data_IF_089173073953
#
_entry.id   IF_089173073953
#
_cell.length_a   1.000
_cell.length_b   1.000
_cell.length_c   1.000
_cell.angle_alpha   90.00
_cell.angle_beta   90.00
_cell.angle_gamma   90.00
#
_symmetry.space_group_name_H-M   'P 1'
#
loop_
_entity.id
_entity.type
_entity.pdbx_description
1 polymer ?
#
# COMPACT_ATOMS: atom_id res chain seq x y z
N UNK A 1 -31.32 -70.66 -42.10
CA UNK A 1 -30.77 -70.68 -43.18
C UNK A 1 -29.26 -70.06 -43.15
N UNK A 2 -28.55 -71.13 -42.85
CA UNK A 2 -27.29 -71.51 -43.84
C UNK A 2 -26.54 -70.31 -44.13
N UNK A 3 -24.98 -70.86 -44.17
CA UNK A 3 -24.19 -71.72 -43.82
C UNK A 3 -22.59 -70.74 -44.24
N UNK A 4 -21.92 -71.07 -43.49
CA UNK A 4 -20.80 -71.96 -43.78
C UNK A 4 -19.99 -71.29 -44.69
N UNK A 5 -18.66 -71.38 -43.80
CA UNK A 5 -17.27 -71.91 -43.68
C UNK A 5 -16.01 -71.40 -44.64
N UNK A 6 -14.89 -71.24 -44.20
CA UNK A 6 -13.90 -72.50 -43.40
C UNK A 6 -12.57 -71.95 -44.04
N UNK A 7 -11.40 -72.04 -43.50
CA UNK A 7 -9.97 -72.50 -43.77
C UNK A 7 -8.78 -71.40 -43.84
N UNK A 8 -7.51 -71.12 -43.70
CA UNK A 8 -7.23 -72.48 -42.60
C UNK A 8 -5.66 -71.53 -42.86
N UNK A 9 -4.89 -72.04 -41.68
CA UNK A 9 -3.57 -71.45 -41.46
C UNK A 9 -2.58 -72.35 -42.23
N UNK A 10 -1.35 -72.64 -42.02
CA UNK A 10 -0.24 -71.70 -40.83
C UNK A 10 1.17 -71.48 -41.47
N UNK A 11 2.11 -71.09 -40.54
CA UNK A 11 3.19 -71.13 -40.03
C UNK A 11 4.47 -70.56 -41.07
N UNK A 12 5.61 -70.39 -40.70
CA UNK A 12 6.48 -70.42 -39.62
C UNK A 12 7.23 -69.31 -39.64
N UNK A 13 8.24 -69.67 -38.42
CA UNK A 13 9.86 -69.20 -37.86
C UNK A 13 10.35 -68.41 -38.81
N UNK A 14 11.42 -67.42 -37.89
CA UNK A 14 12.57 -67.33 -37.70
C UNK A 14 13.14 -66.50 -36.85
N UNK A 15 13.53 -67.18 -35.69
CA UNK A 15 14.13 -66.62 -34.40
C UNK A 15 15.80 -65.71 -34.80
N UNK A 16 15.70 -64.37 -34.65
CA UNK A 16 17.18 -63.55 -34.57
C UNK A 16 16.70 -62.88 -33.05
N UNK A 17 17.56 -63.13 -31.99
CA UNK A 17 17.55 -62.49 -30.97
C UNK A 17 18.95 -61.91 -30.93
N UNK A 18 19.02 -60.05 -30.47
CA UNK A 18 19.72 -59.22 -30.64
C UNK A 18 19.18 -58.71 -29.34
N UNK A 19 20.44 -57.82 -28.22
CA UNK A 19 20.16 -57.60 -27.01
C UNK A 19 19.84 -56.00 -26.80
N UNK A 20 18.74 -55.54 -25.71
CA UNK A 20 18.79 -54.97 -25.13
C UNK A 20 20.19 -53.92 -24.81
N UNK A 21 19.94 -52.77 -25.07
CA UNK A 21 20.61 -51.44 -24.17
C UNK A 21 19.90 -50.99 -23.91
N UNK A 22 19.09 -50.93 -22.71
CA UNK A 22 18.30 -49.92 -22.07
C UNK A 22 19.37 -48.80 -21.45
N UNK A 23 19.51 -47.63 -22.29
CA UNK A 23 20.06 -46.42 -22.23
C UNK A 23 18.63 -45.42 -21.00
N UNK A 24 18.65 -45.53 -20.28
CA UNK A 24 17.70 -44.92 -19.16
C UNK A 24 18.03 -43.40 -19.16
N UNK A 25 17.76 -42.74 -20.05
CA UNK A 25 18.22 -41.43 -20.41
C UNK A 25 16.87 -40.45 -18.91
N UNK A 26 17.59 -40.29 -17.75
CA UNK A 26 16.72 -39.80 -16.73
C UNK A 26 16.22 -38.01 -17.07
N UNK A 27 15.46 -37.97 -17.90
CA UNK A 27 15.21 -36.47 -18.26
C UNK A 27 15.08 -35.80 -16.94
N UNK A 28 16.01 -34.89 -16.31
CA UNK A 28 15.60 -34.16 -15.12
C UNK A 28 14.62 -33.18 -15.75
N UNK A 29 13.30 -32.87 -16.17
CA UNK A 29 13.24 -32.05 -16.64
C UNK A 29 13.05 -31.14 -14.97
N UNK A 30 13.99 -29.98 -14.98
CA UNK A 30 14.08 -29.00 -14.39
C UNK A 30 12.98 -28.17 -13.96
N UNK A 31 11.52 -28.44 -13.41
CA UNK A 31 10.30 -27.37 -13.87
C UNK A 31 11.14 -26.14 -13.24
N UNK A 32 11.64 -25.62 -14.47
CA UNK A 32 11.39 -23.61 -14.08
C UNK A 32 10.19 -23.38 -13.56
N UNK A 33 9.61 -22.69 -12.81
CA UNK A 33 8.64 -22.29 -12.28
C UNK A 33 8.09 -21.52 -13.65
N UNK A 34 8.02 -21.29 -14.12
CA UNK A 34 6.85 -21.06 -14.95
C UNK A 34 6.38 -19.87 -14.38
N UNK A 35 6.80 -18.48 -14.30
CA UNK A 35 6.14 -17.10 -13.36
C UNK A 35 4.98 -17.09 -14.48
N UNK A 36 3.91 -17.01 -13.84
CA UNK A 36 2.60 -16.91 -14.23
C UNK A 36 2.29 -15.19 -14.47
N UNK A 37 2.41 -14.82 -15.99
CA UNK A 37 2.50 -13.61 -16.37
C UNK A 37 1.56 -13.27 -15.68
N UNK A 38 1.88 -11.70 -14.97
CA UNK A 38 1.09 -10.56 -14.10
C UNK A 38 0.58 -10.21 -14.93
N UNK A 39 -0.85 -10.47 -14.21
CA UNK A 39 -1.95 -9.47 -14.74
C UNK A 39 -1.69 -8.32 -14.79
N UNK A 40 -2.85 -7.45 -15.81
CA UNK A 40 -2.67 -5.95 -16.12
C UNK A 40 -2.84 -5.06 -14.50
N UNK A 41 -1.86 -4.45 -14.20
CA UNK A 41 -2.94 -3.84 -13.24
C UNK A 41 -4.26 -2.85 -12.76
N UNK A 42 -4.96 -3.09 -12.13
CA UNK A 42 -6.28 -2.51 -11.68
C UNK A 42 -5.95 -0.98 -11.23
N UNK A 43 -5.21 -0.21 -10.96
CA UNK A 43 -4.47 0.90 -10.24
C UNK A 43 -3.37 1.33 -11.27
N UNK A 44 -3.57 2.25 -11.63
CA UNK A 44 -2.74 3.05 -13.18
C UNK A 44 -2.65 4.56 -12.91
N UNK A 45 -1.85 5.03 -13.55
CA UNK A 45 -1.57 6.54 -13.78
C UNK A 45 -1.97 7.36 -12.08
N UNK A 46 -1.93 8.97 -12.10
CA UNK A 46 -2.64 9.81 -10.85
C UNK A 46 -3.74 9.42 -9.69
N UNK A 47 -3.50 8.85 -8.88
CA UNK A 47 -4.86 9.25 -8.03
C UNK A 47 -4.60 10.17 -7.33
N UNK A 48 -5.14 10.35 -6.31
CA UNK A 48 -5.75 11.78 -4.82
C UNK A 48 -6.11 10.85 -4.10
N UNK A 49 -5.02 11.47 -2.78
CA UNK A 49 -5.73 11.25 -1.79
C UNK A 49 -6.81 12.17 -1.09
N UNK A 50 -7.87 11.47 -0.89
CA UNK A 50 -8.98 12.78 -0.13
C UNK A 50 -9.90 12.28 1.00
N UNK A 51 -10.02 13.37 1.75
CA UNK A 51 -11.04 13.03 3.06
C UNK A 51 -12.71 13.11 2.28
N UNK A 52 -13.04 12.14 3.30
CA UNK A 52 -14.79 12.71 3.00
C UNK A 52 -14.97 14.29 2.77
N UNK A 53 -15.49 14.69 2.17
CA UNK A 53 -16.43 16.16 2.45
C UNK A 53 -17.17 16.20 3.91
N UNK A 54 -16.64 17.29 4.58
CA UNK A 54 -17.54 17.80 5.66
C UNK A 54 -19.33 18.30 5.49
N UNK A 55 -19.44 18.80 4.25
CA UNK A 55 -20.77 19.58 4.14
C UNK A 55 -21.18 19.21 2.07
N UNK A 56 -22.41 19.41 2.07
CA UNK A 56 -22.50 19.68 0.80
C UNK A 56 -21.84 20.14 0.08
N UNK A 57 -21.56 21.43 0.27
CA UNK A 57 -20.47 22.48 -0.32
C UNK A 57 -19.38 22.17 -0.80
N UNK A 58 -18.24 21.39 0.43
CA UNK A 58 -17.16 20.77 0.21
C UNK A 58 -17.86 19.74 -1.36
N UNK A 59 -18.51 18.68 -0.67
CA UNK A 59 -18.45 18.07 -2.01
C UNK A 59 -19.03 18.40 -3.14
N UNK A 60 -19.33 19.44 -3.31
CA UNK A 60 -19.94 20.06 -4.65
C UNK A 60 -18.77 20.49 -5.43
N UNK A 61 -17.64 21.38 -4.54
CA UNK A 61 -16.30 21.70 -4.45
C UNK A 61 -15.38 20.38 -5.13
N UNK A 62 -15.34 19.74 -4.18
CA UNK A 62 -14.68 18.40 -4.57
C UNK A 62 -14.95 17.95 -5.68
N UNK A 63 -16.33 17.83 -6.53
CA UNK A 63 -16.94 17.04 -7.37
C UNK A 63 -16.58 17.84 -8.72
N UNK A 64 -16.82 18.82 -8.19
CA UNK A 64 -16.35 19.72 -9.00
C UNK A 64 -14.86 20.15 -9.70
N UNK A 65 -13.87 19.85 -8.92
CA UNK A 65 -12.79 19.86 -8.74
C UNK A 65 -12.07 18.31 -9.34
N UNK A 66 -12.17 17.26 -9.60
CA UNK A 66 -12.50 15.64 -9.85
C UNK A 66 -12.86 15.83 -10.93
N UNK A 67 -14.02 16.39 -11.49
CA UNK A 67 -14.57 16.39 -12.70
C UNK A 67 -13.53 17.42 -13.60
N UNK A 68 -13.16 18.54 -13.09
CA UNK A 68 -12.21 19.21 -14.41
C UNK A 68 -10.93 18.54 -14.83
N UNK A 69 -10.47 17.73 -13.72
CA UNK A 69 -8.83 17.13 -13.66
C UNK A 69 -8.87 16.09 -14.31
N UNK A 70 -8.76 16.13 -15.28
CA UNK A 70 -8.50 14.90 -16.78
C UNK A 70 -7.07 14.02 -16.53
N UNK A 71 -6.34 14.35 -15.43
CA UNK A 71 -5.17 13.61 -14.94
C UNK A 71 -5.69 12.50 -13.98
N UNK A 72 -6.40 12.52 -13.98
CA UNK A 72 -6.51 11.95 -12.59
C UNK A 72 -7.32 10.49 -13.06
N UNK A 73 -6.92 9.28 -12.54
CA UNK A 73 -7.22 8.17 -12.43
C UNK A 73 -8.27 7.63 -11.58
N UNK A 74 -8.29 8.09 -10.68
CA UNK A 74 -8.98 7.61 -9.33
C UNK A 74 -8.76 8.29 -7.87
N UNK A 75 -9.66 8.09 -7.23
CA UNK A 75 -9.36 8.23 -5.55
C UNK A 75 -9.00 7.67 -4.34
N UNK A 76 -8.01 7.75 -3.65
CA UNK A 76 -8.45 7.12 -2.42
C UNK A 76 -8.82 7.90 -1.42
N UNK A 77 -10.44 7.22 -0.41
CA UNK A 77 -11.10 7.91 -0.14
C UNK A 77 -10.75 7.07 1.31
N UNK A 78 -10.11 8.21 2.30
CA UNK A 78 -9.44 8.15 3.88
C UNK A 78 -10.61 8.63 4.52
N UNK A 79 -11.25 7.59 5.06
CA UNK A 79 -12.65 7.34 5.96
C UNK A 79 -11.78 7.13 7.51
N UNK A 80 -12.36 7.45 8.79
CA UNK A 80 -11.85 7.26 9.56
C UNK A 80 -12.98 6.86 10.61
N UNK A 81 -12.89 5.06 10.98
CA UNK A 81 -13.78 4.83 11.90
C UNK A 81 -14.73 5.46 12.78
N UNK A 82 -14.26 6.19 13.46
CA UNK A 82 -14.74 6.64 14.57
C UNK A 82 -16.05 8.16 13.99
N UNK A 83 -15.59 8.11 12.80
CA UNK A 83 -16.98 9.48 11.95
C UNK A 83 -17.74 8.69 11.35
N UNK A 84 -17.40 7.06 11.01
CA UNK A 84 -18.84 6.61 10.92
C UNK A 84 -19.77 5.52 11.81
N UNK A 85 -18.34 4.86 12.29
CA UNK A 85 -20.10 4.34 13.76
C UNK A 85 -19.14 4.97 15.11
N UNK A 86 -20.58 5.19 15.37
CA UNK A 86 -20.52 6.29 16.89
C UNK A 86 -21.18 4.81 18.25
N UNK A 87 -22.05 4.62 17.43
CA UNK A 87 -22.93 3.54 18.34
C UNK A 87 -22.17 1.49 17.85
N UNK A 88 -22.04 0.72 18.94
CA UNK A 88 -21.69 -0.97 18.08
C UNK A 88 -22.71 -1.42 17.24
N UNK A 89 -22.81 -1.67 15.82
CA UNK A 89 -22.86 -1.90 14.81
C UNK A 89 -23.59 -1.48 13.86
N UNK A 90 -24.05 -0.43 14.44
CA UNK A 90 -24.28 0.77 13.37
C UNK A 90 -23.71 1.88 12.67
N UNK A 91 -22.97 1.61 11.46
CA UNK A 91 -22.14 2.16 11.16
C UNK A 91 -23.26 3.34 10.02
N UNK A 92 -22.84 4.26 10.46
CA UNK A 92 -23.76 5.37 8.98
C UNK A 92 -22.10 5.43 8.12
N UNK A 93 -22.52 4.96 7.05
CA UNK A 93 -22.00 5.11 5.80
C UNK A 93 -22.32 6.16 4.71
N UNK A 94 -23.38 7.23 5.25
CA UNK A 94 -24.24 7.95 4.24
C UNK A 94 -23.38 9.29 3.35
N UNK A 95 -22.14 9.26 4.61
CA UNK A 95 -21.07 10.60 3.99
C UNK A 95 -20.36 9.61 2.80
N UNK A 96 -19.87 8.00 3.14
CA UNK A 96 -19.16 7.63 1.75
C UNK A 96 -19.96 7.30 0.89
N UNK A 97 -21.49 7.32 0.71
CA UNK A 97 -22.29 7.08 -0.52
C UNK A 97 -22.44 8.56 -1.11
N UNK A 98 -22.69 9.47 -0.62
CA UNK A 98 -22.54 11.01 -0.67
C UNK A 98 -21.50 10.80 -1.93
N UNK A 99 -20.16 10.50 -1.51
CA UNK A 99 -18.72 11.17 -2.03
C UNK A 99 -18.76 9.66 -3.11
N UNK A 100 -19.00 8.22 -3.08
CA UNK A 100 -19.43 7.10 -4.10
C UNK A 100 -19.99 7.55 -5.17
N UNK A 101 -21.75 7.96 -5.00
CA UNK A 101 -22.47 8.39 -5.78
C UNK A 101 -21.83 9.87 -6.79
N UNK A 102 -20.95 10.93 -6.29
CA UNK A 102 -20.25 11.24 -7.36
C UNK A 102 -19.41 11.34 -7.83
N UNK A 103 -18.51 10.14 -7.15
CA UNK A 103 -17.54 9.44 -8.77
C UNK A 103 -18.19 8.61 -9.28
N UNK A 104 -19.05 8.19 -9.10
CA UNK A 104 -19.67 6.90 -9.85
C UNK A 104 -20.57 7.75 -10.95
N UNK A 105 -20.92 9.37 -10.99
CA UNK A 105 -21.73 10.19 -11.70
C UNK A 105 -21.08 10.87 -12.84
N UNK A 106 -19.03 10.17 -12.58
CA UNK A 106 -17.59 10.87 -13.00
C UNK A 106 -17.30 9.82 -13.78
N UNK A 107 -17.69 8.82 -13.20
CA UNK A 107 -17.14 6.99 -13.87
C UNK A 107 -15.30 7.15 -13.27
N UNK A 108 -15.57 7.91 -11.98
CA UNK A 108 -14.37 7.66 -11.26
C UNK A 108 -13.67 6.38 -10.57
N UNK A 109 -12.95 5.67 -10.93
CA UNK A 109 -12.25 4.64 -9.94
C UNK A 109 -12.31 5.45 -8.62
N UNK A 110 -12.20 4.61 -7.78
CA UNK A 110 -11.64 4.87 -6.29
C UNK A 110 -11.15 3.81 -5.39
N UNK A 111 -10.53 3.40 -4.38
CA UNK A 111 -10.30 3.06 -3.40
C UNK A 111 -10.51 3.58 -1.92
N UNK A 112 -11.03 2.03 -1.10
CA UNK A 112 -11.18 2.92 0.59
C UNK A 112 -10.79 2.37 1.40
N UNK A 113 -9.67 3.17 2.09
CA UNK A 113 -8.43 3.48 3.17
C UNK A 113 -9.09 4.04 4.49
N UNK A 114 -9.82 2.66 5.09
CA UNK A 114 -11.03 2.77 6.27
C UNK A 114 -9.96 2.50 7.63
N UNK A 115 -9.69 4.09 8.09
CA UNK A 115 -8.56 3.80 9.23
C UNK A 115 -9.23 3.42 10.75
N UNK A 116 -8.33 2.23 11.38
CA UNK A 116 -8.71 2.18 12.92
C UNK A 116 -7.27 2.73 13.54
N UNK A 117 -6.49 2.53 14.43
CA UNK A 117 -6.13 2.98 15.07
C UNK A 117 -6.26 4.23 16.38
N UNK A 118 -6.13 5.53 15.81
CA UNK A 118 -6.32 6.86 16.73
C UNK A 118 -7.88 7.01 16.04
N UNK A 119 -8.11 6.42 15.44
CA UNK A 119 -9.45 6.52 14.64
C UNK A 119 -10.33 5.59 14.82
N UNK A 120 -10.22 4.44 15.99
CA UNK A 120 -10.84 3.41 16.75
C UNK A 120 -12.13 3.96 17.55
N UNK A 121 -13.45 3.93 17.57
CA UNK A 121 -14.61 4.25 18.08
C UNK A 121 -14.17 4.23 19.77
N UNK A 122 -15.18 5.40 20.42
CA UNK A 122 -14.85 5.37 21.99
C UNK A 122 -15.46 3.99 22.55
N UNK A 123 -16.43 3.78 22.17
CA UNK A 123 -16.92 2.36 22.36
C UNK A 123 -16.03 0.88 22.35
N UNK A 124 -15.67 0.73 21.64
CA UNK A 124 -14.54 -0.59 21.28
C UNK A 124 -13.62 -0.65 22.76
N UNK A 125 -13.48 0.39 23.02
CA UNK A 125 -12.55 0.44 24.88
C UNK A 125 -13.23 0.33 25.80
N UNK A 126 -14.79 1.17 25.60
CA UNK A 126 -15.93 0.68 26.79
C UNK A 126 -16.51 -0.61 26.85
N UNK A 127 -16.29 -1.12 25.96
CA UNK A 127 -16.65 -2.69 25.62
C UNK A 127 -15.45 -4.08 26.13
N UNK A 128 -14.18 -3.20 26.51
CA UNK A 128 -12.92 -3.92 27.11
C UNK A 128 -11.86 -3.89 26.54
N UNK A 129 -12.29 -3.29 25.22
CA UNK A 129 -10.64 -3.52 24.33
C UNK A 129 -9.35 -2.69 24.63
N UNK A 130 -8.28 -3.68 24.81
CA UNK A 130 -7.23 -3.32 25.52
C UNK A 130 -6.74 -1.97 24.42
N UNK A 131 -6.11 -0.75 25.75
CA UNK A 131 -6.05 0.49 24.44
C UNK A 131 -4.15 0.55 25.16
N UNK A 132 -3.31 1.23 24.17
CA UNK A 132 -2.03 1.27 24.22
C UNK A 132 -2.13 2.74 23.97
N UNK A 133 -1.81 3.87 24.88
CA UNK A 133 -2.02 5.34 25.35
C UNK A 133 -0.05 5.93 24.73
N UNK A 134 -0.79 6.71 23.95
CA UNK A 134 0.83 7.41 23.55
C UNK A 134 0.76 8.81 22.79
N UNK A 135 1.74 9.84 22.37
CA UNK A 135 1.61 10.70 21.86
C UNK A 135 2.24 10.92 20.54
N UNK A 136 1.31 12.16 19.72
CA UNK A 136 1.56 12.79 18.69
C UNK A 136 3.14 12.94 18.18
N UNK A 137 4.32 12.58 17.85
CA UNK A 137 5.56 12.78 17.89
C UNK A 137 5.62 13.59 16.63
N UNK A 138 4.92 13.82 16.01
CA UNK A 138 5.29 14.47 14.26
C UNK A 138 5.77 15.84 14.24
N UNK A 139 6.80 16.37 13.88
CA UNK A 139 6.45 18.06 14.52
C UNK A 139 5.78 18.14 13.40
N UNK A 140 5.27 17.97 12.31
CA UNK A 140 4.50 18.32 11.48
C UNK A 140 3.35 18.34 11.35
N UNK A 141 2.82 17.85 12.53
CA UNK A 141 1.66 18.29 12.57
C UNK A 141 1.15 18.81 13.93
N UNK A 142 -0.32 19.34 13.79
CA UNK A 142 -0.44 20.91 14.40
C UNK A 142 -0.86 20.44 15.74
N UNK A 143 -1.21 19.23 16.08
CA UNK A 143 -1.48 18.45 17.59
C UNK A 143 -0.53 17.82 17.87
N UNK A 144 0.75 17.90 17.62
CA UNK A 144 2.42 17.21 18.10
C UNK A 144 2.14 17.28 20.16
N UNK A 145 2.33 16.32 20.32
CA UNK A 145 2.40 16.33 21.96
C UNK A 145 1.09 15.57 22.59
N UNK A 146 -0.20 16.14 21.65
CA UNK A 146 -1.19 15.50 22.46
C UNK A 146 -1.20 14.18 22.57
N UNK A 147 -2.04 13.68 23.75
CA UNK A 147 -2.58 12.03 23.76
C UNK A 147 -2.87 11.72 23.14
N UNK A 148 -2.99 10.53 22.39
CA UNK A 148 -3.45 9.77 21.11
C UNK A 148 -3.59 8.26 22.25
N UNK A 149 -5.00 7.69 22.08
CA UNK A 149 -4.90 5.88 22.25
C UNK A 149 -5.22 5.45 20.97
N UNK A 150 -4.46 4.10 20.82
CA UNK A 150 -4.75 2.81 19.80
C UNK A 150 -5.06 1.56 20.67
N UNK A 151 -5.84 0.92 19.73
CA UNK A 151 -6.27 -0.57 20.30
C UNK A 151 -4.94 -1.68 19.72
N UNK A 152 -4.89 -2.21 21.10
CA UNK A 152 -3.46 -3.38 21.13
C UNK A 152 -4.65 -4.03 19.56
N UNK A 153 -3.49 -4.06 18.32
CA UNK A 153 -3.91 -4.63 17.54
C UNK A 153 -4.45 -6.27 17.45
N UNK A 154 -3.96 -6.92 18.29
CA UNK A 154 -4.52 -8.42 18.66
C UNK A 154 -5.38 -9.01 19.78
N UNK A 155 -5.65 -7.19 20.31
CA UNK A 155 -7.00 -7.78 21.22
C UNK A 155 -8.28 -8.32 20.60
N UNK A 156 -8.82 -8.92 21.17
CA UNK A 156 -10.21 -9.77 20.03
C UNK A 156 -11.23 -9.13 20.61
N UNK A 157 -11.25 -7.81 21.76
CA UNK A 157 -12.69 -6.89 21.61
C UNK A 157 -12.09 -6.40 20.19
N UNK A 158 -11.31 -5.61 20.31
CA UNK A 158 -10.84 -4.98 19.41
C UNK A 158 -10.77 -5.10 17.31
N UNK A 159 -10.50 -6.92 17.66
CA UNK A 159 -10.85 -7.63 16.29
C UNK A 159 -12.31 -7.83 16.29
N UNK A 160 -12.75 -8.18 16.99
CA UNK A 160 -14.32 -8.64 16.86
C UNK A 160 -14.92 -7.44 16.10
N UNK A 161 -15.42 -6.07 16.87
CA UNK A 161 -15.42 -5.27 16.28
C UNK A 161 -14.80 -4.85 14.94
N UNK A 162 -13.71 -4.62 14.59
CA UNK A 162 -12.94 -4.02 13.39
C UNK A 162 -13.09 -4.87 12.51
N UNK A 163 -13.03 -6.45 12.67
CA UNK A 163 -13.75 -7.46 11.81
C UNK A 163 -15.45 -7.49 11.20
N UNK A 164 -15.92 -6.88 11.77
CA UNK A 164 -17.53 -6.75 11.63
C UNK A 164 -17.58 -5.44 10.84
N UNK A 165 -16.78 -4.55 10.98
CA UNK A 165 -17.42 -3.46 10.45
C UNK A 165 -16.36 -3.20 8.78
N UNK A 166 -15.57 -4.34 8.40
CA UNK A 166 -14.92 -4.82 7.19
C UNK A 166 -15.85 -5.30 6.49
N UNK A 167 -16.46 -6.75 7.16
CA UNK A 167 -17.45 -7.19 6.55
C UNK A 167 -19.04 -6.42 6.19
N UNK A 168 -19.36 -5.40 7.02
CA UNK A 168 -20.15 -4.48 6.54
C UNK A 168 -20.01 -3.56 5.34
N UNK A 169 -18.88 -3.17 5.09
CA UNK A 169 -18.03 -2.26 4.11
C UNK A 169 -18.10 -3.01 3.25
N UNK A 170 -18.12 -4.50 3.17
CA UNK A 170 -17.60 -5.17 2.01
C UNK A 170 -18.87 -5.47 1.35
N UNK A 171 -20.13 -5.80 2.08
CA UNK A 171 -21.68 -5.95 2.13
C UNK A 171 -21.93 -5.02 1.01
N UNK A 172 -21.59 -3.01 0.90
CA UNK A 172 -21.66 -2.22 0.83
C UNK A 172 -21.31 -2.22 -0.45
N UNK A 173 -20.11 -2.26 -0.26
CA UNK A 173 -18.99 -1.11 -1.53
C UNK A 173 -18.48 -2.65 -2.58
N UNK A 174 -18.21 -3.89 -2.17
CA UNK A 174 -17.56 -4.81 -2.94
C UNK A 174 -18.52 -5.23 -4.74
N UNK A 175 -19.69 -4.75 -4.37
CA UNK A 175 -20.18 -5.07 -5.98
C UNK A 175 -20.45 -3.66 -6.64
N UNK A 176 -19.51 -2.62 -6.26
CA UNK A 176 -19.33 -1.82 -6.87
C UNK A 176 -18.16 -1.63 -7.66
N UNK A 177 -18.58 -1.51 -9.27
CA UNK A 177 -17.46 -1.49 -10.07
C UNK A 177 -16.47 -0.46 -10.23
N UNK A 178 -16.74 0.48 -9.36
CA UNK A 178 -15.57 1.59 -9.61
C UNK A 178 -15.05 1.55 -8.43
N UNK A 179 -15.24 0.44 -6.95
CA UNK A 179 -14.95 0.34 -5.87
C UNK A 179 -12.75 -0.66 -6.69
N UNK A 180 -11.92 -0.31 -6.96
CA UNK A 180 -11.11 -1.60 -7.76
C UNK A 180 -10.00 -1.72 -6.21
N UNK A 181 -9.84 -0.98 -5.48
CA UNK A 181 -8.89 -1.40 -4.09
C UNK A 181 -9.54 -0.92 -3.36
N UNK A 182 -9.02 -1.48 -1.62
CA UNK A 182 -9.46 -1.22 -0.37
C UNK A 182 -7.58 -1.45 0.29
N UNK A 183 -7.11 -0.08 1.07
CA UNK A 183 -6.23 -0.45 2.11
C UNK A 183 -6.28 -1.31 2.80
N UNK A 184 -5.45 -2.58 3.31
CA UNK A 184 -5.13 -3.44 4.28
C UNK A 184 -4.84 -2.65 5.08
N UNK A 185 -5.66 -2.43 6.12
CA UNK A 185 -5.15 -1.60 7.39
C UNK A 185 -5.59 -2.61 8.45
N UNK A 186 -4.82 -2.66 10.01
CA UNK A 186 -4.98 -3.52 11.02
C UNK A 186 -4.59 -2.85 11.98
N UNK A 187 -3.58 -2.64 12.05
CA UNK A 187 -2.31 -1.85 12.84
C UNK A 187 -1.69 -1.13 12.43
N UNK A 188 -2.34 0.08 13.11
CA UNK A 188 -1.74 1.94 12.20
C UNK A 188 -1.93 2.61 13.49
N UNK A 189 -1.12 3.55 13.62
CA UNK A 189 -1.23 4.97 14.14
C UNK A 189 -2.49 6.10 13.78
N UNK A 190 -2.14 6.18 13.12
CA UNK A 190 -3.00 7.68 12.43
C UNK A 190 -2.73 7.49 10.63
N UNK A 191 -2.08 7.27 10.19
CA UNK A 191 -2.32 6.81 8.87
C UNK A 191 -2.64 5.72 8.44
N UNK A 192 -2.39 5.17 7.25
CA UNK A 192 -3.02 4.00 6.92
C UNK A 192 -1.77 3.01 6.32
N UNK A 193 -0.34 3.38 6.82
CA UNK A 193 0.73 2.57 6.65
C UNK A 193 1.15 1.70 8.01
N UNK A 194 1.69 0.90 7.96
CA UNK A 194 2.12 -0.09 9.00
C UNK A 194 3.05 0.69 10.37
N UNK A 195 2.60 1.98 10.47
CA UNK A 195 3.39 2.50 10.94
C UNK A 195 2.79 2.31 12.59
N UNK A 196 3.08 1.91 13.89
CA UNK A 196 2.63 1.80 14.99
C UNK A 196 3.91 3.40 15.99
N UNK A 197 3.47 3.68 17.17
CA UNK A 197 3.90 4.28 18.09
C UNK A 197 5.17 3.59 18.62
N UNK A 198 6.31 4.35 18.26
CA UNK A 198 8.04 3.68 18.95
C UNK A 198 8.82 4.84 19.18
N UNK A 199 8.54 5.55 19.95
CA UNK A 199 8.90 6.95 20.58
C UNK A 199 9.47 6.86 21.73
N UNK A 200 10.56 7.62 22.25
CA UNK A 200 10.11 7.36 23.99
C UNK A 200 9.98 6.09 24.54
N UNK A 201 8.91 6.09 25.34
CA UNK A 201 8.71 4.41 26.05
C UNK A 201 7.82 3.75 25.24
N UNK A 202 7.61 3.90 24.15
CA UNK A 202 6.51 3.15 23.79
C UNK A 202 7.00 2.03 23.40
N UNK A 203 8.01 1.60 22.52
CA UNK A 203 8.76 0.55 22.44
C UNK A 203 9.37 -0.37 23.67
N UNK A 204 9.53 0.20 24.58
CA UNK A 204 9.20 -0.79 25.93
C UNK A 204 8.08 -0.87 26.47
N UNK A 205 6.85 -0.25 25.96
CA UNK A 205 5.10 -0.63 26.74
C UNK A 205 4.97 -2.23 25.36
N UNK A 206 5.60 -1.26 23.84
CA UNK A 206 5.49 -2.95 23.32
C UNK A 206 5.94 -4.33 23.72
N UNK A 207 7.38 -4.26 24.15
CA UNK A 207 7.80 -5.46 24.31
C UNK A 207 7.55 -6.11 25.74
N UNK A 208 6.63 -5.04 26.33
CA UNK A 208 6.16 -5.59 28.04
C UNK A 208 4.51 -6.21 27.59
N UNK A 209 4.68 -5.87 26.67
CA UNK A 209 3.07 -6.77 26.00
C UNK A 209 3.58 -8.47 25.28
N UNK A 210 4.61 -8.76 25.21
CA UNK A 210 5.55 -9.73 25.06
C UNK A 210 5.07 -10.33 23.17
N UNK A 211 5.62 -11.09 22.40
CA UNK A 211 5.58 -11.60 21.66
C UNK A 211 4.97 -10.73 20.31
N UNK A 212 5.18 -9.90 20.72
CA UNK A 212 4.43 -8.69 19.55
C UNK A 212 4.92 -8.73 18.18
N UNK A 213 5.85 -9.19 17.74
CA UNK A 213 5.99 -9.61 16.37
C UNK A 213 5.45 -10.73 15.57
N UNK A 214 5.32 -11.47 16.34
CA UNK A 214 4.65 -13.20 15.99
C UNK A 214 3.09 -12.61 16.04
N UNK A 215 2.76 -12.07 16.78
CA UNK A 215 1.39 -11.54 17.27
C UNK A 215 0.94 -10.10 15.89
N UNK A 216 1.67 -9.53 15.82
CA UNK A 216 1.91 -8.45 14.55
C UNK A 216 1.10 -9.16 13.30
N UNK A 217 2.66 -10.02 13.21
CA UNK A 217 2.70 -10.67 11.71
C UNK A 217 1.17 -11.20 11.93
N UNK A 218 0.75 -12.44 12.87
CA UNK A 218 -0.70 -12.89 12.79
C UNK A 218 -1.73 -12.05 12.64
N UNK A 219 -1.99 -10.89 13.36
CA UNK A 219 -2.49 -9.52 12.72
C UNK A 219 -2.82 -9.15 11.15
N UNK A 220 -1.49 -9.13 10.53
CA UNK A 220 -1.68 -8.60 9.44
C UNK A 220 -1.87 -9.92 8.19
N UNK A 221 -1.94 -11.00 8.50
CA UNK A 221 -2.37 -12.72 8.08
C UNK A 221 -3.72 -12.35 7.97
N UNK A 222 -4.17 -12.02 9.37
CA UNK A 222 -5.66 -12.47 9.63
C UNK A 222 -6.78 -10.91 8.76
N UNK A 223 -6.07 -10.13 8.94
CA UNK A 223 -6.69 -9.03 7.90
C UNK A 223 -6.49 -9.09 6.71
N UNK A 224 -5.09 -9.55 6.12
CA UNK A 224 -5.13 -9.65 5.05
C UNK A 224 -6.40 -10.97 4.09
N UNK A 225 -7.03 -11.88 5.42
CA UNK A 225 -7.50 -12.79 4.38
C UNK A 225 -9.02 -11.99 5.09
N UNK A 226 -9.26 -10.96 5.79
CA UNK A 226 -10.84 -10.38 5.87
C UNK A 226 -10.99 -9.69 5.01
N UNK A 227 -10.20 -8.96 4.63
CA UNK A 227 -10.11 -7.78 3.52
C UNK A 227 -10.62 -8.41 2.15
N UNK A 228 -9.60 -9.73 1.97
CA UNK A 228 -9.92 -10.37 0.89
C UNK A 228 -10.80 -11.08 0.47
N UNK A 229 -11.30 -11.43 1.71
CA UNK A 229 -13.10 -12.56 2.33
C UNK A 229 -14.35 -11.03 1.35
N UNK A 230 -14.17 -10.37 2.36
CA UNK A 230 -14.63 -9.28 2.07
C UNK A 230 -15.01 -7.93 0.94
N UNK A 231 -14.18 -7.90 0.60
CA UNK A 231 -13.93 -7.76 -1.12
C UNK A 231 -13.09 -8.37 -2.06
N UNK A 232 -13.98 -9.25 -2.63
CA UNK A 232 -13.42 -10.48 -3.09
C UNK A 232 -12.68 -10.60 -4.54
N UNK A 233 -12.95 -9.22 -5.53
CA UNK A 233 -12.45 -8.83 -6.86
C UNK A 233 -11.79 -7.73 -6.59
N UNK A 234 -11.24 -6.44 -5.21
CA UNK A 234 -10.81 -5.77 -4.87
C UNK A 234 -9.34 -6.15 -5.01
N UNK A 235 -8.19 -4.80 -5.33
CA UNK A 235 -7.12 -5.17 -5.43
C UNK A 235 -6.94 -4.67 -3.28
N UNK A 236 -5.87 -5.63 -2.80
CA UNK A 236 -5.59 -5.49 -1.40
C UNK A 236 -4.35 -4.56 -1.32
N UNK A 237 -4.27 -3.59 -1.00
CA UNK A 237 -3.03 -2.43 -0.86
C UNK A 237 -2.42 -2.00 0.36
N UNK A 238 -1.46 -2.83 0.90
CA UNK A 238 0.01 -2.68 1.74
C UNK A 238 0.35 -1.73 1.78
N UNK A 239 0.39 -0.55 2.55
CA UNK A 239 0.60 0.69 2.73
C UNK A 239 2.13 0.60 3.74
N UNK A 240 3.60 0.36 2.84
CA UNK A 240 4.39 0.44 4.11
C UNK A 240 5.34 1.40 4.47
N UNK A 241 5.70 0.46 5.82
CA UNK A 241 6.45 1.64 6.68
C UNK A 241 7.01 0.77 7.55
N UNK A 242 8.25 1.18 8.15
CA UNK A 242 8.92 0.11 9.38
C UNK A 242 8.08 0.06 10.31
N UNK A 243 7.36 -1.19 10.51
CA UNK A 243 7.02 -1.76 11.82
C UNK A 243 8.34 -1.62 13.11
N UNK A 244 7.69 -0.72 14.34
CA UNK A 244 8.43 -0.83 15.22
C UNK A 244 10.02 -0.49 15.17
N UNK A 245 10.41 -1.47 16.06
CA UNK A 245 11.75 -1.79 15.58
C UNK A 245 12.17 -2.72 14.71
N UNK A 246 11.03 -3.35 14.11
CA UNK A 246 11.04 -5.01 13.67
C UNK A 246 12.41 -4.34 12.40
N UNK A 247 13.08 -6.17 12.03
CA UNK A 247 13.47 -5.46 10.75
C UNK A 247 12.96 -5.43 9.19
N UNK A 248 13.55 -5.27 8.34
CA UNK A 248 12.88 -5.35 6.64
C UNK A 248 11.68 -6.72 6.58
N UNK A 249 12.34 -7.84 7.39
CA UNK A 249 11.55 -9.14 6.75
C UNK A 249 10.45 -9.40 7.50
N UNK A 250 10.28 -8.67 8.71
CA UNK A 250 9.17 -8.61 9.23
C UNK A 250 7.73 -8.22 7.82
N UNK A 251 7.84 -6.85 7.27
CA UNK A 251 7.67 -6.55 6.27
C UNK A 251 7.38 -7.37 4.86
N UNK A 252 8.54 -7.85 4.61
CA UNK A 252 8.63 -9.46 3.68
C UNK A 252 7.76 -10.32 3.88
N UNK A 253 7.55 -11.00 5.14
CA UNK A 253 6.89 -11.95 5.47
C UNK A 253 4.82 -12.07 5.36
N UNK A 254 4.77 -10.84 5.13
CA UNK A 254 3.37 -9.97 5.60
C UNK A 254 3.10 -9.93 3.33
N UNK A 255 4.50 -9.34 2.76
CA UNK A 255 3.98 -9.21 1.53
C UNK A 255 4.02 -10.70 1.03
N UNK A 256 4.73 -11.79 1.53
CA UNK A 256 5.12 -12.59 0.96
C UNK A 256 3.80 -13.82 1.21
N UNK A 257 3.27 -13.80 2.06
CA UNK A 257 2.03 -14.38 2.51
C UNK A 257 0.80 -13.49 2.18
N UNK A 258 0.58 -12.44 1.72
CA UNK A 258 -0.32 -11.80 0.66
C UNK A 258 -0.31 -11.81 -0.65
N UNK A 259 0.92 -12.26 -1.48
CA UNK A 259 1.09 -12.82 -2.70
C UNK A 259 1.06 -14.66 -2.81
N UNK A 260 1.38 -14.96 -1.80
CA UNK A 260 0.88 -17.02 -1.83
C UNK A 260 -0.27 -16.75 -1.89
N UNK A 261 -1.54 -15.96 -1.29
CA UNK A 261 -2.75 -16.43 -1.09
C UNK A 261 -3.47 -15.64 -2.05
N UNK A 262 -3.43 -14.28 -3.05
CA UNK A 262 -3.96 -13.18 -3.13
C UNK A 262 -2.99 -12.73 -4.38
N UNK A 263 -2.10 -13.43 -5.38
CA UNK A 263 -0.96 -12.84 -6.04
C UNK A 263 -1.52 -11.87 -7.28
N UNK A 264 -3.01 -12.28 -7.52
CA UNK A 264 -3.09 -11.36 -8.89
C UNK A 264 -3.70 -9.97 -7.72
N UNK A 265 -4.29 -9.89 -6.65
CA UNK A 265 -5.05 -8.59 -6.07
C UNK A 265 -4.14 -8.14 -4.86
N UNK A 266 -2.97 -8.94 -4.15
CA UNK A 266 -2.13 -8.40 -3.22
C UNK A 266 -1.08 -7.26 -3.89
N UNK A 267 -1.20 -5.68 -3.79
CA UNK A 267 -0.57 -4.48 -3.77
C UNK A 267 0.28 -4.04 -2.53
N UNK A 268 1.36 -3.65 -3.05
CA UNK A 268 2.39 -2.61 -2.48
C UNK A 268 2.34 -1.28 -2.40
N UNK A 269 2.48 -0.33 -1.56
CA UNK A 269 2.40 0.77 -1.57
C UNK A 269 3.80 1.90 -1.25
N UNK A 270 4.62 2.24 -1.54
CA UNK A 270 5.54 3.23 -0.90
C UNK A 270 4.74 4.28 -0.27
N UNK A 271 4.59 5.17 0.78
CA UNK A 271 4.42 6.55 0.89
C UNK A 271 5.13 7.13 1.52
N UNK A 272 6.40 7.04 1.56
CA UNK A 272 7.62 7.79 1.45
C UNK A 272 8.34 8.43 0.62
N UNK A 273 7.13 8.76 -0.76
CA UNK A 273 7.87 9.33 -2.06
C UNK A 273 8.18 10.47 -2.14
N UNK A 274 9.86 10.79 -2.35
CA UNK A 274 9.94 12.33 -2.55
C UNK A 274 10.81 12.62 -3.67
N UNK A 275 11.12 13.80 -3.82
CA UNK A 275 11.71 14.23 -5.31
C UNK A 275 13.57 15.18 -4.70
N UNK A 276 13.88 14.62 -3.29
CA UNK A 276 14.68 15.17 -2.34
C UNK A 276 16.18 14.67 -2.94
N UNK A 277 15.99 13.13 -3.34
CA UNK A 277 17.08 12.62 -3.68
C UNK A 277 16.72 11.28 -4.48
N UNK A 278 17.50 10.26 -4.87
CA UNK A 278 17.38 8.85 -4.93
C UNK A 278 16.57 8.31 -4.33
N UNK A 279 15.68 7.70 -3.52
CA UNK A 279 14.89 7.22 -2.48
C UNK A 279 16.09 5.60 -2.30
N UNK A 280 16.49 5.39 -3.15
CA UNK A 280 17.27 4.07 -3.23
C UNK A 280 18.01 3.80 -1.58
N UNK A 281 17.79 2.44 -1.25
CA UNK A 281 18.65 2.53 0.14
C UNK A 281 17.81 2.79 1.32
N UNK A 282 16.58 3.28 0.97
CA UNK A 282 14.88 3.31 1.99
C UNK A 282 14.39 2.47 1.85
N UNK A 283 14.58 1.64 3.25
CA UNK A 283 13.52 0.59 3.38
C UNK A 283 12.15 -0.34 2.54
N UNK A 284 11.31 0.71 2.01
CA UNK A 284 10.25 0.86 1.78
C UNK A 284 10.08 0.94 0.29
N UNK A 285 11.18 1.84 -0.03
CA UNK A 285 11.68 1.82 -1.20
C UNK A 285 12.42 0.49 -2.13
N UNK A 286 13.27 0.49 -1.16
CA UNK A 286 13.61 -1.20 -1.60
C UNK A 286 12.74 -2.51 -1.60
N UNK A 287 11.64 -2.58 -0.81
CA UNK A 287 10.88 -3.57 -0.68
C UNK A 287 9.75 -3.72 -2.09
N UNK A 288 9.47 -1.64 -2.71
CA UNK A 288 9.29 -2.06 -3.76
C UNK A 288 9.80 -2.73 -4.87
N UNK A 289 11.20 -2.10 -4.95
CA UNK A 289 12.31 -3.10 -5.88
C UNK A 289 12.58 -4.62 -5.98
N UNK A 290 12.55 -5.00 -4.81
CA UNK A 290 12.45 -6.27 -4.49
C UNK A 290 11.03 -7.31 -4.84
N UNK A 291 9.93 -6.77 -5.03
CA UNK A 291 9.00 -7.39 -5.59
C UNK A 291 8.52 -6.86 -6.51
N UNK A 292 8.96 -5.86 -7.30
CA UNK A 292 8.40 -5.15 -8.41
C UNK A 292 7.87 -5.92 -9.38
N UNK A 293 8.76 -7.05 -9.98
CA UNK A 293 8.28 -8.45 -10.77
C UNK A 293 6.92 -9.21 -10.01
N UNK A 294 6.53 -9.47 -8.81
CA UNK A 294 5.79 -9.91 -7.94
C UNK A 294 4.54 -9.66 -7.59
N UNK A 295 4.53 -8.01 -7.44
CA UNK A 295 3.62 -7.42 -6.60
C UNK A 295 3.14 -6.27 -7.41
N UNK A 296 2.39 -5.50 -8.09
CA UNK A 296 1.32 -4.33 -8.40
C UNK A 296 1.82 -3.26 -7.31
N UNK A 297 2.36 -2.42 -7.95
CA UNK A 297 3.25 -1.62 -7.18
C UNK A 297 2.52 -0.11 -7.43
N UNK A 298 2.68 0.63 -5.94
CA UNK A 298 2.44 2.25 -6.87
C UNK A 298 3.54 3.06 -5.50
N UNK A 299 3.08 4.63 -5.53
CA UNK A 299 4.04 5.57 -4.65
C UNK A 299 2.40 6.55 -4.21
N UNK A 300 2.75 6.69 -2.88
CA UNK A 300 2.31 8.21 -2.30
C UNK A 300 3.52 9.07 -2.74
N UNK A 301 3.02 10.56 -2.41
CA UNK A 301 3.70 11.81 -1.99
C UNK A 301 3.61 11.91 -0.36
N UNK A 302 5.03 11.77 -0.15
CA UNK A 302 5.59 11.54 1.19
C UNK A 302 4.76 13.34 1.86
N UNK A 303 4.60 14.54 1.28
CA UNK A 303 4.17 15.42 1.55
C UNK A 303 3.36 16.01 0.36
N UNK A 304 2.63 17.55 0.32
CA UNK A 304 2.32 18.13 -0.86
C UNK A 304 3.66 18.82 -1.50
N UNK A 305 3.78 18.06 -3.11
CA UNK A 305 4.37 18.77 -4.34
C UNK A 305 4.61 20.10 -4.03
N UNK A 306 3.37 20.94 -3.88
CA UNK A 306 3.25 22.53 -3.41
C UNK A 306 3.88 22.86 -2.94
N UNK A 307 3.10 22.55 -1.57
CA UNK A 307 3.47 22.90 -0.02
C UNK A 307 4.72 22.13 0.60
N UNK A 308 5.29 21.20 0.23
CA UNK A 308 5.96 20.31 1.00
C UNK A 308 7.57 20.79 0.79
N UNK A 309 7.98 22.27 0.02
CA UNK A 309 9.25 22.59 0.56
C UNK A 309 10.50 21.64 0.29
N UNK A 310 11.11 21.83 0.97
CA UNK A 310 12.85 21.02 1.32
C UNK A 310 12.27 19.70 1.70
N UNK A 311 10.83 19.33 2.67
CA UNK A 311 10.79 17.73 3.06
C UNK A 311 10.16 16.83 1.51
N UNK A 312 9.55 17.69 0.49
CA UNK A 312 9.18 17.02 -0.82
C UNK A 312 10.25 17.18 -1.68
N UNK A 313 10.75 18.01 -1.98
CA UNK A 313 12.15 18.14 -3.08
C UNK A 313 11.36 18.58 -4.55
N UNK A 314 11.95 18.16 -5.22
CA UNK A 314 11.16 18.38 -6.73
C UNK A 314 10.08 17.39 -7.16
N UNK A 315 9.71 17.74 -8.67
CA UNK A 315 8.28 16.53 -9.04
C UNK A 315 9.70 15.87 -9.74
N UNK A 316 10.46 16.43 -10.29
CA UNK A 316 11.70 15.77 -11.48
C UNK A 316 12.28 14.37 -10.54
N UNK A 317 12.71 14.65 -9.54
CA UNK A 317 12.97 13.71 -8.75
C UNK A 317 12.33 12.67 -8.32
N UNK A 318 11.03 13.47 -7.86
CA UNK A 318 10.23 12.30 -7.38
C UNK A 318 9.85 11.18 -8.97
N UNK A 319 9.58 11.63 -9.74
CA UNK A 319 9.20 10.79 -10.91
C UNK A 319 10.60 10.01 -11.44
N UNK A 320 12.18 10.35 -10.94
CA UNK A 320 12.84 9.90 -11.49
C UNK A 320 12.64 8.38 -10.79
N UNK A 321 12.27 8.66 -9.35
CA UNK A 321 12.28 7.29 -8.56
C UNK A 321 10.99 6.71 -9.04
N UNK A 322 10.06 7.25 -8.76
CA UNK A 322 8.64 6.43 -9.70
C UNK A 322 9.16 5.70 -10.78
N UNK A 323 10.04 6.49 -12.04
CA UNK A 323 10.57 5.15 -13.25
C UNK A 323 11.54 4.30 -12.62
N UNK A 324 12.36 4.59 -12.18
CA UNK A 324 13.40 3.65 -11.99
C UNK A 324 12.86 2.29 -10.80
N UNK A 325 11.68 2.67 -10.44
CA UNK A 325 10.86 1.26 -9.19
C UNK A 325 10.04 0.87 -10.68
N UNK A 326 9.87 1.45 -11.89
CA UNK A 326 8.09 0.83 -12.76
C UNK A 326 6.77 1.32 -11.95
N UNK A 327 6.93 2.46 -11.22
CA UNK A 327 5.56 2.19 -10.44
C UNK A 327 4.43 2.52 -11.76
N UNK A 328 3.17 1.86 -10.63
CA UNK A 328 2.23 1.87 -11.57
C UNK A 328 1.16 2.82 -11.54
N UNK A 329 1.06 3.31 -10.43
CA UNK A 329 0.28 4.54 -9.89
C UNK A 329 1.04 5.60 -8.61
N UNK A 330 0.48 6.34 -8.92
CA UNK A 330 1.16 7.23 -8.06
C UNK A 330 0.14 8.10 -7.19
N UNK A 331 -0.36 8.13 -5.83
CA UNK A 331 -1.04 9.15 -5.03
C UNK A 331 -0.78 10.46 -4.79
N UNK A 332 -1.02 11.43 -5.32
CA UNK A 332 -1.14 13.06 -4.92
C UNK A 332 -1.79 13.23 -3.48
N UNK A 333 -1.27 13.70 -2.57
CA UNK A 333 -1.95 14.60 -1.34
C UNK A 333 -3.12 15.65 -2.32
N UNK A 334 -4.43 15.77 -1.59
CA UNK A 334 -4.83 16.14 -2.04
C UNK A 334 -5.36 17.74 -2.78
N UNK A 335 -4.36 18.83 -1.70
CA UNK A 335 -4.49 19.85 -2.22
C UNK A 335 -3.58 19.90 -4.26
N UNK A 336 -2.93 18.76 -3.73
CA UNK A 336 -1.27 18.99 -5.24
C UNK A 336 -2.64 17.92 -6.60
N UNK A 337 -3.36 16.82 -5.74
CA UNK A 337 -4.15 15.96 -6.99
C UNK A 337 -5.03 16.52 -7.44
N UNK A 338 -5.89 17.45 -6.48
CA UNK A 338 -6.86 18.50 -6.94
C UNK A 338 -6.59 19.97 -7.84
N UNK A 339 -5.46 20.13 -7.92
CA UNK A 339 -4.42 21.06 -8.15
C UNK A 339 -4.37 21.16 -9.82
N UNK A 340 -4.85 21.63 -10.85
CA UNK A 340 -5.14 21.20 -12.51
C UNK A 340 -3.52 21.90 -12.49
N UNK A 341 -2.52 22.76 -12.05
CA UNK A 341 -1.14 22.89 -12.20
C UNK A 341 -0.29 21.91 -12.15
N UNK A 342 -0.77 21.03 -10.69
CA UNK A 342 -0.05 20.46 -10.18
C UNK A 342 0.15 18.99 -10.85
N UNK A 343 -1.09 18.50 -10.76
CA UNK A 343 -1.11 16.83 -11.63
C UNK A 343 -1.12 17.30 -13.10
N UNK A 344 -1.16 18.67 -13.98
CA UNK A 344 -0.81 18.19 -15.25
C UNK A 344 0.88 18.18 -15.38
N UNK A 345 1.35 19.08 -14.40
CA UNK A 345 3.00 18.93 -14.31
C UNK A 345 3.55 17.93 -13.74
N UNK A 346 3.29 17.09 -13.27
CA UNK A 346 3.80 15.73 -12.42
C UNK A 346 2.95 14.81 -14.13
N UNK A 347 1.54 14.56 -14.10
CA UNK A 347 1.78 13.61 -15.51
C UNK A 347 2.59 13.90 -16.29
N UNK A 348 2.80 14.89 -17.05
CA UNK A 348 4.05 15.37 -18.43
C UNK A 348 4.99 15.06 -17.37
N UNK A 349 5.63 15.35 -16.56
CA UNK A 349 7.09 14.93 -16.09
C UNK A 349 7.22 13.12 -15.97
N UNK A 350 5.82 12.38 -15.55
CA UNK A 350 6.23 11.52 -15.45
C UNK A 350 6.17 10.33 -17.09
N UNK A 351 5.19 10.72 -17.77
CA UNK A 351 4.90 10.66 -19.32
C UNK A 351 6.65 10.80 -19.84
N UNK A 352 7.07 11.41 -19.75
CA UNK A 352 8.59 12.27 -20.10
C UNK A 352 9.83 11.12 -19.57
N UNK A 353 9.46 10.84 -18.14
CA UNK A 353 10.27 10.14 -17.53
C UNK A 353 10.02 8.69 -17.98
N UNK A 354 8.53 7.85 -17.96
CA UNK A 354 8.51 7.06 -18.38
C UNK A 354 8.88 6.65 -20.14
N UNK A 355 8.94 7.60 -21.44
CA UNK A 355 9.51 7.62 -22.62
C UNK A 355 10.45 7.14 -22.21
N UNK A 356 11.12 8.02 -21.73
CA UNK A 356 13.06 8.11 -21.78
C UNK A 356 13.88 7.12 -21.05
N UNK A 357 13.08 6.52 -19.97
CA UNK A 357 13.35 5.30 -19.07
C UNK A 357 14.54 5.84 -18.31
N UNK A 358 14.54 5.29 -17.28
CA UNK A 358 15.24 5.79 -15.77
C UNK A 358 16.78 6.63 -16.35
N UNK A 359 17.35 5.90 -16.62
CA UNK A 359 18.92 6.37 -16.96
C UNK A 359 19.15 7.43 -18.15
N UNK A 360 18.09 7.47 -19.19
CA UNK A 360 18.25 8.84 -19.77
C UNK A 360 17.42 9.97 -19.66
N UNK A 361 16.67 9.84 -18.71
CA UNK A 361 15.87 11.07 -18.12
C UNK A 361 16.66 11.68 -16.68
N UNK A 362 17.18 10.74 -16.07
CA UNK A 362 18.78 10.74 -15.29
C UNK A 362 19.54 12.21 -16.02
N UNK A 363 19.81 11.44 -17.05
CA UNK A 363 21.02 12.30 -17.71
C UNK A 363 20.73 13.72 -18.28
N UNK A 364 19.09 13.50 -18.56
CA UNK A 364 18.68 15.08 -19.23
C UNK A 364 18.71 16.12 -17.54
N UNK A 365 18.76 15.43 -16.60
CA UNK A 365 17.84 15.94 -15.57
C UNK A 365 19.33 16.76 -14.82
N UNK A 366 20.62 15.81 -15.19
CA UNK A 366 21.80 16.24 -14.82
C UNK A 366 22.00 17.35 -16.03
N UNK A 367 22.05 17.58 -17.19
CA UNK A 367 22.71 18.29 -17.90
C UNK A 367 21.92 19.83 -18.27
N UNK A 368 20.37 19.73 -17.46
CA UNK A 368 19.52 20.38 -17.44
C UNK A 368 20.01 21.31 -15.93
N UNK A 369 20.91 21.02 -15.30
CA UNK A 369 21.03 21.52 -13.69
C UNK A 369 20.29 21.27 -12.66
N UNK A 370 19.08 20.73 -13.29
CA UNK A 370 17.88 19.81 -12.02
C UNK A 370 18.06 18.33 -11.19
N UNK A 371 19.24 17.76 -11.50
CA UNK A 371 19.87 16.97 -10.49
C UNK A 371 21.42 16.93 -10.30
N UNK A 372 21.44 17.12 -8.73
CA UNK A 372 23.04 17.00 -8.28
C UNK A 372 22.80 15.70 -7.44
N UNK A 373 23.96 14.80 -7.87
CA UNK A 373 24.96 13.88 -7.29
C UNK A 373 24.91 14.47 -5.99
N UNK A 374 24.38 13.90 -5.08
CA UNK A 374 24.84 13.58 -3.63
C UNK A 374 26.30 13.36 -3.55
N UNK A 375 26.80 14.31 -3.50
CA UNK A 375 28.55 13.79 -2.81
C UNK A 375 28.02 13.13 -1.39
N UNK A 376 28.99 11.90 -1.45
CA UNK A 376 28.58 10.67 -0.34
C UNK A 376 29.46 10.85 0.72
N UNK A 377 28.15 11.85 1.07
CA UNK A 377 28.63 12.17 2.98
C UNK A 377 27.66 11.44 3.49
N UNK A 378 27.95 9.96 4.11
CA UNK A 378 27.23 8.88 4.63
C UNK A 378 27.39 9.49 6.01
N UNK A 379 26.56 10.03 6.38
CA UNK A 379 26.73 10.83 7.88
C UNK A 379 26.50 9.02 8.78
N UNK A 380 28.00 8.84 9.10
CA UNK A 380 27.59 8.44 10.22
C UNK A 380 27.85 8.61 11.57
N UNK A 381 26.59 9.00 11.87
CA UNK A 381 26.30 9.24 13.60
C UNK A 381 27.06 9.59 14.33
N UNK A 382 28.38 10.76 14.42
CA UNK A 382 29.07 10.87 15.36
C UNK A 382 28.24 11.54 16.23
N UNK A 383 28.17 11.63 17.05
CA UNK A 383 26.83 12.68 18.54
C UNK A 383 27.94 13.96 18.49
N UNK A 384 27.63 15.24 18.32
CA UNK A 384 28.25 16.65 18.79
C UNK A 384 27.11 16.75 19.92
N UNK A 385 27.68 16.05 21.00
CA UNK A 385 27.61 17.13 22.34
C UNK A 385 27.84 18.52 22.09
N UNK A 386 26.80 19.66 21.62
CA UNK A 386 27.39 20.87 22.21
C UNK A 386 26.01 21.79 22.70
N UNK A 387 26.55 21.86 24.21
CA UNK A 387 25.52 22.92 24.75
C UNK A 387 25.66 24.07 24.18
N UNK A 388 24.60 24.24 24.26
CA UNK A 388 24.30 26.27 24.05
C UNK A 388 23.08 26.36 24.97
N UNK A 389 22.94 26.94 26.23
CA UNK A 389 21.97 27.30 26.85
C UNK A 389 22.17 28.60 26.17
N UNK A 390 20.67 28.77 26.15
CA UNK A 390 19.99 30.08 26.07
C UNK A 390 19.30 30.52 26.78
N UNK A 391 19.63 31.44 27.63
CA UNK A 391 18.33 31.69 28.64
C UNK A 391 17.59 33.06 28.40
N UNK A 392 16.23 32.47 28.38
CA UNK A 392 14.82 33.28 27.67
C UNK A 392 14.30 33.84 29.12
N UNK A 393 15.10 35.12 29.14
CA UNK A 393 14.04 36.29 30.13
C UNK A 393 12.51 36.06 29.84
N UNK A 394 11.43 36.59 30.70
CA UNK A 394 10.17 36.15 30.61
C UNK A 394 10.33 38.30 30.41
N UNK A 395 9.52 38.71 29.57
CA UNK A 395 9.14 39.95 29.54
C UNK A 395 7.37 40.22 28.82
N UNK A 396 6.27 40.25 29.08
CA UNK A 396 5.38 40.72 28.60
C UNK A 396 4.35 39.96 28.01
#
# INVERSE_FOLDING_TARGET
MRGTELHSQPAEFFHVIRPLLCGLALAIAGSIPLFAEREAPIRTGLWVMARLPEDAGALDAFASSIRANHQLTGVCLHVAWKEVEKEPGKPDFSAIDKTVTVLRGIGMKYQLCFKPGASTPPFVYAEGAQSFETRVTNPNRANVGEAIVIPVPWDPVYQQNFSRVIAQLGERYASDPLCVSVVLTCANLLSAEMHLPKRGEDLAKWKALGNYEERLLEVYKKYTDEWAKAFPRQEISLHLSKVLDLPPQFCEHVIDYGLSKYPARFTIQNCQLTGRREDTGMMTYDLVQKYRDRAHHGFQSLASLAHGGERMGSIELAVLNVVHAQGEYWELWHGDGLSLETSAAVARAWEEGTRLGYDAYKQKLIAEGRYQEQSGDRHRGKGRRGRRNAELTPEA
#
